data_IF_463142394388
#
_entry.id   IF_463142394388
#
_cell.length_a   1.000
_cell.length_b   1.000
_cell.length_c   1.000
_cell.angle_alpha   90.00
_cell.angle_beta   90.00
_cell.angle_gamma   90.00
#
_symmetry.space_group_name_H-M   'P 1'
#
loop_
_entity.id
_entity.type
_entity.pdbx_description
1 polymer ?
#
# COMPACT_ATOMS: atom_id res chain seq x y z
N UNK A 1 -9.96 5.53 -20.86
CA UNK A 1 -10.77 4.71 -20.94
C UNK A 1 -11.20 4.32 -19.86
N UNK A 2 -11.73 4.15 -18.83
CA UNK A 2 -12.32 3.58 -17.67
C UNK A 2 -13.30 2.88 -17.88
N UNK A 3 -13.42 1.92 -19.22
CA UNK A 3 -13.93 0.80 -19.50
C UNK A 3 -13.32 -0.59 -19.14
N UNK A 4 -11.97 -0.31 -18.77
CA UNK A 4 -10.85 -1.98 -18.22
C UNK A 4 -10.35 -1.26 -17.36
N UNK A 5 -10.23 -1.66 -16.34
CA UNK A 5 -9.00 -0.58 -15.32
C UNK A 5 -8.09 -1.58 -15.18
N UNK A 6 -7.89 -3.03 -15.53
CA UNK A 6 -7.06 -3.93 -15.60
C UNK A 6 -7.62 -5.10 -16.91
N UNK A 7 -6.37 -5.47 -17.30
CA UNK A 7 -6.77 -7.06 -17.83
C UNK A 7 -6.76 -8.02 -16.65
N UNK A 8 -7.60 -8.69 -16.17
CA UNK A 8 -7.67 -9.76 -15.33
C UNK A 8 -6.68 -11.27 -15.80
N UNK A 9 -5.96 -10.94 -16.70
CA UNK A 9 -4.85 -11.89 -17.32
C UNK A 9 -3.47 -11.00 -16.63
N UNK A 10 -3.47 -9.53 -16.65
CA UNK A 10 -2.16 -8.84 -16.03
C UNK A 10 -1.51 -9.36 -14.69
N UNK A 11 -0.18 -10.12 -15.20
CA UNK A 11 0.31 -11.11 -13.88
C UNK A 11 1.12 -9.96 -13.03
N UNK A 12 0.56 -8.85 -12.66
CA UNK A 12 1.29 -7.54 -11.82
C UNK A 12 -0.27 -7.31 -10.90
N UNK A 13 -1.14 -7.40 -11.52
CA UNK A 13 -2.24 -7.44 -10.40
C UNK A 13 -2.67 -8.47 -9.91
N UNK A 14 -2.12 -9.08 -8.60
CA UNK A 14 -1.72 -10.21 -7.71
C UNK A 14 -1.77 -9.32 -6.51
N UNK A 15 -1.73 -10.49 -5.62
CA UNK A 15 -1.42 -11.22 -3.99
C UNK A 15 -0.72 -12.04 -4.60
N UNK A 16 0.66 -12.30 -3.32
CA UNK A 16 1.90 -13.21 -3.28
C UNK A 16 1.81 -13.74 -2.12
N UNK A 17 2.69 -14.83 -1.54
CA UNK A 17 3.03 -15.33 -0.25
C UNK A 17 4.16 -15.39 -0.61
N UNK A 18 5.50 -14.90 0.09
CA UNK A 18 6.95 -15.08 -0.24
C UNK A 18 7.23 -15.65 1.13
N UNK A 19 7.95 -16.75 0.85
CA UNK A 19 9.09 -17.52 1.68
C UNK A 19 10.09 -16.15 2.34
N UNK A 20 10.93 -16.38 3.50
CA UNK A 20 12.13 -16.14 4.09
C UNK A 20 13.34 -16.13 3.05
N UNK A 21 13.38 -17.09 1.84
CA UNK A 21 14.09 -16.86 0.89
C UNK A 21 13.87 -16.36 -0.61
N UNK A 22 12.85 -15.41 -0.39
CA UNK A 22 12.36 -14.99 -1.75
C UNK A 22 11.68 -15.33 -2.90
N UNK A 23 11.45 -16.84 -2.14
CA UNK A 23 10.32 -17.42 -3.50
C UNK A 23 9.00 -17.49 -2.96
N UNK A 24 8.11 -17.01 -4.39
CA UNK A 24 6.78 -16.85 -4.42
C UNK A 24 6.46 -18.64 -3.76
N UNK A 25 5.48 -18.60 -3.05
CA UNK A 25 5.33 -20.17 -2.15
C UNK A 25 3.66 -19.85 -2.63
N UNK A 26 2.99 -18.90 -2.80
CA UNK A 26 1.80 -19.03 -3.21
C UNK A 26 1.04 -17.70 -4.03
N UNK A 27 0.24 -17.66 -5.08
CA UNK A 27 -0.25 -16.44 -5.77
C UNK A 27 -1.48 -16.72 -6.18
N UNK A 28 -2.48 -15.31 -6.16
CA UNK A 28 -3.71 -15.17 -6.86
C UNK A 28 -3.94 -14.30 -7.55
N UNK A 29 -3.98 -13.89 -9.01
CA UNK A 29 -4.05 -13.15 -10.18
C UNK A 29 -5.47 -12.94 -10.45
N UNK A 30 -5.83 -11.85 -11.08
CA UNK A 30 -7.44 -11.18 -12.00
C UNK A 30 -7.97 -10.94 -10.43
N UNK A 31 -6.75 -9.73 -9.49
CA UNK A 31 -7.58 -8.63 -8.67
C UNK A 31 -7.09 -7.68 -9.94
N UNK A 32 -7.49 -6.08 -9.31
CA UNK A 32 -7.09 -4.67 -9.78
C UNK A 32 -7.10 -3.80 -8.40
N UNK A 33 -5.68 -3.90 -8.76
CA UNK A 33 -4.97 -2.95 -7.52
C UNK A 33 -5.31 -3.46 -6.11
N UNK A 34 -4.52 -4.72 -5.97
CA UNK A 34 -5.12 -4.75 -4.16
C UNK A 34 -4.41 -3.97 -3.18
N UNK A 35 -5.23 -3.36 -2.34
CA UNK A 35 -4.18 -2.02 -1.69
C UNK A 35 -3.63 -2.85 -0.16
N UNK A 36 -4.57 -4.14 -0.12
CA UNK A 36 -5.04 -4.38 1.83
C UNK A 36 -4.96 -5.88 1.40
N UNK A 37 -4.44 -6.75 1.98
CA UNK A 37 -4.35 -8.13 2.18
C UNK A 37 -4.34 -8.79 3.60
N UNK A 38 -5.30 -9.39 4.31
CA UNK A 38 -5.16 -9.84 6.03
C UNK A 38 -5.61 -11.07 5.75
N UNK A 39 -4.71 -12.07 6.53
CA UNK A 39 -4.81 -13.90 6.60
C UNK A 39 -6.08 -13.41 7.99
N UNK A 40 -6.94 -14.40 7.90
CA UNK A 40 -8.11 -15.18 8.37
C UNK A 40 -8.38 -15.85 9.37
N UNK A 41 -8.67 -15.94 10.82
CA UNK A 41 -8.37 -17.38 11.55
C UNK A 41 -8.64 -18.36 11.12
N UNK A 42 -9.48 -18.83 10.16
CA UNK A 42 -9.81 -19.81 9.43
C UNK A 42 -8.74 -20.36 8.29
N UNK A 43 -7.55 -19.65 7.82
CA UNK A 43 -6.68 -19.44 7.04
C UNK A 43 -6.73 -18.86 5.60
N UNK A 44 -7.75 -18.31 5.12
CA UNK A 44 -8.49 -17.53 4.40
C UNK A 44 -8.08 -16.08 4.30
N UNK A 45 -7.97 -15.57 2.96
CA UNK A 45 -7.30 -14.38 2.49
C UNK A 45 -8.79 -13.48 2.74
N UNK A 46 -8.61 -11.82 3.21
CA UNK A 46 -9.64 -11.15 3.03
C UNK A 46 -8.94 -9.88 1.74
N UNK A 47 -9.38 -9.03 1.19
CA UNK A 47 -8.67 -8.69 0.32
C UNK A 47 -9.83 -7.55 -0.24
N UNK A 48 -8.84 -6.19 0.09
CA UNK A 48 -9.47 -5.15 -0.44
C UNK A 48 -8.79 -5.00 -1.96
N UNK A 49 -9.95 -5.22 -2.90
CA UNK A 49 -9.83 -5.52 -4.29
C UNK A 49 -9.90 -3.98 -4.95
N UNK A 50 -9.50 -3.21 -4.66
CA UNK A 50 -9.96 -1.62 -5.04
C UNK A 50 -10.44 -1.28 -6.20
N UNK A 51 -9.92 -1.66 -7.56
CA UNK A 51 -10.39 -1.02 -8.80
C UNK A 51 -11.52 -1.60 -9.29
N UNK A 52 -11.83 -2.99 -8.42
CA UNK A 52 -13.27 -3.47 -8.76
C UNK A 52 -14.14 -3.19 -7.63
N UNK A 53 -13.88 -2.33 -6.85
CA UNK A 53 -14.25 -1.37 -5.67
C UNK A 53 -15.29 -2.26 -4.88
N UNK A 54 -14.35 -3.73 -4.95
CA UNK A 54 -14.83 -4.47 -3.54
C UNK A 54 -13.78 -4.92 -2.40
N UNK A 55 -13.99 -5.93 -1.60
CA UNK A 55 -13.75 -6.23 -0.30
C UNK A 55 -14.08 -7.70 -0.65
N UNK A 56 -13.21 -8.82 -1.10
CA UNK A 56 -13.81 -10.49 -1.20
C UNK A 56 -12.35 -11.08 -0.06
N UNK A 57 -13.51 -12.52 0.57
CA UNK A 57 -12.30 -13.71 0.89
C UNK A 57 -12.07 -14.93 0.09
N UNK A 58 -11.05 -15.10 0.35
CA UNK A 58 -10.75 -15.89 -0.95
C UNK A 58 -10.20 -17.06 0.05
N UNK A 59 -11.02 -18.00 -0.49
CA UNK A 59 -10.17 -19.13 -0.05
C UNK A 59 -8.99 -19.87 -0.49
N UNK A 60 -8.11 -19.78 0.27
CA UNK A 60 -6.80 -20.07 0.39
C UNK A 60 -6.25 -21.03 -0.38
N UNK A 61 -6.98 -22.61 -0.40
CA UNK A 61 -6.16 -23.45 -0.96
C UNK A 61 -6.41 -23.36 -2.64
N UNK A 62 -8.06 -23.62 -2.63
CA UNK A 62 -8.83 -23.45 -4.40
C UNK A 62 -9.20 -22.41 -5.10
N UNK A 63 -8.70 -20.99 -4.25
CA UNK A 63 -8.29 -19.60 -4.36
C UNK A 63 -10.05 -19.28 -5.08
N UNK A 64 -11.12 -19.80 -4.92
CA UNK A 64 -12.30 -19.47 -4.59
C UNK A 64 -12.67 -18.07 -4.33
N UNK A 65 -13.66 -17.15 -4.68
CA UNK A 65 -13.70 -16.17 -3.39
C UNK A 65 -15.39 -17.31 -3.07
N UNK A 66 -15.22 -16.79 -1.68
CA UNK A 66 -16.11 -17.20 -0.75
C UNK A 66 -17.17 -16.30 -0.51
N UNK A 67 -17.03 -14.99 -0.23
CA UNK A 67 -17.62 -13.65 0.26
C UNK A 67 -16.95 -12.59 -0.68
N UNK A 68 -18.27 -11.89 -0.94
CA UNK A 68 -17.75 -9.99 -1.98
C UNK A 68 -18.65 -9.08 -1.10
N UNK A 69 -18.13 -8.15 -0.77
CA UNK A 69 -18.63 -7.21 -0.23
C UNK A 69 -18.26 -5.77 -1.38
N UNK A 70 -19.32 -5.16 -1.82
CA UNK A 70 -19.09 -4.17 -2.72
C UNK A 70 -20.25 -2.52 -2.93
N UNK A 71 -19.84 -1.18 -2.49
CA UNK A 71 -20.65 -0.41 -1.78
C UNK A 71 -21.68 -0.34 -3.07
N UNK A 72 -21.37 -0.27 -4.42
CA UNK A 72 -22.39 -0.37 -5.03
C UNK A 72 -24.15 -0.90 -5.38
N UNK A 73 -24.26 -2.10 -4.45
CA UNK A 73 -25.24 -2.09 -4.15
C UNK A 73 -25.92 -1.83 -2.60
N UNK A 74 -25.08 -0.97 -1.86
CA UNK A 74 -25.56 -0.61 -0.78
C UNK A 74 -26.59 1.02 -0.85
N UNK A 75 -27.48 0.89 -0.37
CA UNK A 75 -29.03 1.76 -0.13
C UNK A 75 -28.28 2.65 0.98
N UNK A 76 -27.57 3.86 0.79
CA UNK A 76 -27.26 4.79 1.44
C UNK A 76 -27.73 5.29 2.49
N UNK A 77 -28.98 6.06 1.71
CA UNK A 77 -30.05 6.74 2.04
C UNK A 77 -30.96 5.94 3.35
N UNK A 78 -30.65 4.60 3.14
CA UNK A 78 -31.60 3.80 4.70
C UNK A 78 -30.55 3.85 6.14
N UNK A 79 -29.29 3.92 5.54
CA UNK A 79 -28.17 4.15 6.68
C UNK A 79 -28.14 5.65 7.37
N UNK A 80 -28.48 6.62 6.17
CA UNK A 80 -28.56 7.79 7.18
C UNK A 80 -29.80 8.69 5.70
N UNK A 81 -30.34 9.66 6.52
CA UNK A 81 -31.34 10.14 4.77
C UNK A 81 -30.83 10.70 4.34
N UNK A 82 -29.85 11.51 4.83
CA UNK A 82 -28.82 12.82 4.36
C UNK A 82 -28.63 12.22 2.85
N UNK A 83 -28.22 11.22 3.39
CA UNK A 83 -27.21 10.27 1.80
C UNK A 83 -28.56 9.57 0.70
N UNK A 84 -29.69 10.01 1.04
CA UNK A 84 -30.73 9.82 -0.21
C UNK A 84 -30.84 10.27 -1.22
N UNK A 85 -30.22 11.34 -1.57
CA UNK A 85 -30.35 11.86 -3.06
C UNK A 85 -29.51 10.81 -3.96
N UNK A 86 -30.18 10.75 -5.15
CA UNK A 86 -29.84 9.99 -5.80
C UNK A 86 -28.32 10.72 -6.84
N UNK A 87 -28.57 11.82 -6.80
CA UNK A 87 -27.20 12.73 -7.14
C UNK A 87 -25.96 12.64 -6.32
N UNK A 88 -26.60 11.86 -4.90
CA UNK A 88 -25.22 11.98 -4.15
C UNK A 88 -23.96 11.27 -4.61
N UNK A 89 -22.66 11.52 -4.26
CA UNK A 89 -21.55 10.60 -4.88
C UNK A 89 -21.77 9.01 -4.66
N UNK A 90 -22.16 8.79 -3.45
CA UNK A 90 -22.13 7.06 -3.15
C UNK A 90 -23.22 6.27 -3.97
N UNK A 91 -24.55 7.17 -4.93
CA UNK A 91 -25.43 6.75 -5.31
C UNK A 91 -25.01 6.84 -6.88
N UNK A 92 -24.08 7.18 -7.46
CA UNK A 92 -23.59 7.51 -8.68
C UNK A 92 -22.57 7.15 -9.20
N UNK A 93 -22.17 5.61 -8.83
CA UNK A 93 -20.85 5.26 -9.07
C UNK A 93 -20.30 5.02 -10.57
N UNK A 94 -19.48 5.23 -10.80
CA UNK A 94 -18.84 4.69 -11.85
C UNK A 94 -18.49 3.24 -12.49
N UNK A 95 -17.93 2.76 -12.83
CA UNK A 95 -17.87 1.71 -13.39
C UNK A 95 -16.84 0.90 -12.47
N UNK A 96 -16.00 1.61 -12.38
CA UNK A 96 -14.34 1.46 -11.50
C UNK A 96 -13.40 2.08 -10.82
N UNK A 97 -12.92 2.21 -9.85
CA UNK A 97 -11.78 2.93 -8.88
C UNK A 97 -13.12 4.39 -8.35
N UNK A 98 -14.42 3.92 -7.79
CA UNK A 98 -14.98 4.98 -7.82
C UNK A 98 -15.41 5.47 -6.45
N UNK A 99 -15.55 4.13 -5.10
CA UNK A 99 -14.95 3.35 -4.07
C UNK A 99 -13.59 3.94 -3.91
N UNK A 100 -12.48 3.64 -4.44
CA UNK A 100 -11.46 3.33 -4.43
C UNK A 100 -11.05 2.70 -2.35
N UNK A 101 -11.54 1.55 -2.52
CA UNK A 101 -11.69 0.72 -1.26
C UNK A 101 -9.93 0.58 -1.18
N UNK A 102 -9.17 1.23 0.08
CA UNK A 102 -8.19 1.10 0.08
C UNK A 102 -7.54 0.21 0.76
N UNK A 103 -8.47 -0.18 1.99
CA UNK A 103 -7.73 -1.23 3.31
C UNK A 103 -9.32 -1.38 3.69
N UNK A 104 -9.25 -2.83 4.77
CA UNK A 104 -10.10 -3.35 5.12
C UNK A 104 -9.55 -4.26 6.47
N UNK A 105 -10.03 -4.22 7.29
CA UNK A 105 -9.21 -5.24 8.34
C UNK A 105 -10.48 -6.27 8.76
N UNK A 106 -10.19 -6.88 9.69
CA UNK A 106 -10.94 -8.09 9.95
C UNK A 106 -11.12 -7.89 11.59
N UNK A 107 -12.17 -8.41 12.38
CA UNK A 107 -12.53 -8.44 13.99
C UNK A 107 -13.31 -9.83 14.23
N UNK A 108 -12.91 -10.60 15.01
CA UNK A 108 -13.47 -12.01 15.64
C UNK A 108 -14.36 -10.86 16.90
N UNK A 109 -15.77 -10.73 16.78
CA UNK A 109 -16.31 -10.83 18.17
C UNK A 109 -17.12 -12.57 18.32
N UNK A 110 -17.48 -12.47 19.81
CA UNK A 110 -17.37 -13.78 20.42
C UNK A 110 -18.66 -14.45 19.81
N UNK A 111 -19.61 -13.58 19.01
CA UNK A 111 -20.49 -14.44 18.16
C UNK A 111 -21.04 -13.96 17.11
N UNK A 112 -20.11 -13.25 16.33
CA UNK A 112 -19.99 -12.65 14.79
C UNK A 112 -18.57 -12.15 14.72
N UNK A 113 -18.51 -11.64 13.03
CA UNK A 113 -17.23 -11.60 12.60
C UNK A 113 -17.65 -10.11 12.02
N UNK A 114 -16.75 -9.04 12.29
CA UNK A 114 -17.24 -7.73 11.46
C UNK A 114 -15.84 -7.78 10.43
N UNK A 115 -15.47 -6.72 9.44
CA UNK A 115 -14.43 -6.00 8.58
C UNK A 115 -14.68 -4.86 9.00
N UNK A 116 -13.86 -3.90 9.17
CA UNK A 116 -13.82 -2.00 9.04
C UNK A 116 -13.36 -1.74 7.46
N UNK A 117 -13.93 -1.17 6.95
CA UNK A 117 -13.12 -0.84 5.66
C UNK A 117 -13.39 1.03 5.27
N UNK A 118 -12.45 0.74 4.56
CA UNK A 118 -11.80 2.58 4.26
C UNK A 118 -12.21 2.58 2.79
N UNK A 119 -13.23 3.41 2.00
CA UNK A 119 -13.51 3.65 1.22
C UNK A 119 -13.13 5.33 1.15
N UNK A 120 -12.10 5.34 0.36
CA UNK A 120 -11.52 6.68 0.61
C UNK A 120 -11.91 7.62 -0.32
N UNK A 121 -12.99 7.71 -1.78
CA UNK A 121 -13.32 8.72 -2.25
C UNK A 121 -14.88 9.15 -1.74
N UNK A 122 -15.20 7.83 -0.66
CA UNK A 122 -16.45 8.48 -0.26
C UNK A 122 -16.10 9.38 1.37
N UNK A 123 -14.85 9.44 2.22
CA UNK A 123 -14.49 10.03 2.99
C UNK A 123 -15.22 9.39 4.36
N UNK A 124 -15.27 8.12 4.09
CA UNK A 124 -16.06 6.81 4.55
C UNK A 124 -15.13 5.94 5.09
N UNK A 125 -15.22 5.62 6.77
CA UNK A 125 -15.20 4.35 7.15
C UNK A 125 -16.91 3.52 7.13
N UNK A 126 -16.77 2.30 7.33
CA UNK A 126 -17.64 1.21 7.74
C UNK A 126 -17.41 -0.02 8.26
N UNK A 127 -17.74 -0.41 9.11
CA UNK A 127 -17.78 -1.35 10.03
C UNK A 127 -18.99 -2.43 9.38
N UNK A 128 -18.78 -3.84 8.37
CA UNK A 128 -19.63 -4.21 8.12
C UNK A 128 -19.95 -6.07 8.77
N UNK A 129 -21.00 -6.01 9.09
CA UNK A 129 -21.46 -7.70 9.92
C UNK A 129 -20.87 -8.86 8.81
N UNK A 130 -19.84 -8.79 8.70
CA UNK A 130 -19.09 -10.62 8.10
C UNK A 130 -19.83 -11.42 8.10
N UNK A 131 -20.01 -11.92 9.60
CA UNK A 131 -20.99 -13.36 9.52
C UNK A 131 -22.33 -13.32 9.34
N UNK A 132 -23.27 -12.00 9.05
CA UNK A 132 -24.40 -11.89 8.63
C UNK A 132 -24.75 -12.66 7.23
N UNK A 133 -24.11 -13.04 6.75
CA UNK A 133 -24.32 -13.65 5.00
C UNK A 133 -23.98 -15.18 5.47
N UNK A 134 -23.26 -16.04 5.93
CA UNK A 134 -22.57 -16.65 6.39
C UNK A 134 -24.09 -17.97 6.82
N UNK A 135 -24.52 -16.93 7.32
CA UNK A 135 -26.34 -17.39 8.47
C UNK A 135 -27.40 -17.33 7.25
N UNK A 136 -27.05 -17.11 6.40
CA UNK A 136 -28.68 -16.87 5.88
C UNK A 136 -27.98 -17.46 3.92
N UNK A 137 -28.25 -18.47 3.78
CA UNK A 137 -27.90 -18.46 2.33
C UNK A 137 -28.97 -17.82 0.62
N UNK A 138 -29.25 -17.29 1.71
CA UNK A 138 -30.50 -16.14 0.20
C UNK A 138 -29.92 -14.56 0.81
N UNK A 139 -29.22 -13.95 2.03
CA UNK A 139 -28.73 -12.42 1.95
C UNK A 139 -27.46 -12.31 1.16
N UNK A 140 -27.56 -10.93 0.44
CA UNK A 140 -26.21 -10.35 0.10
C UNK A 140 -25.52 -10.02 1.01
N UNK A 141 -24.10 -10.03 1.28
CA UNK A 141 -23.17 -9.26 1.91
C UNK A 141 -23.89 -7.12 1.87
N UNK A 142 -24.19 -7.01 0.63
CA UNK A 142 -24.63 -5.76 0.07
C UNK A 142 -26.37 -5.89 0.73
N UNK A 143 -26.10 -5.32 1.84
CA UNK A 143 -27.34 -4.74 2.81
C UNK A 143 -26.82 -3.78 3.25
N UNK A 144 -27.70 -2.80 3.26
CA UNK A 144 -27.57 -1.57 3.98
C UNK A 144 -27.20 -2.10 5.92
N UNK A 145 -28.44 -2.97 6.10
CA UNK A 145 -28.71 -3.38 7.48
C UNK A 145 -27.77 -4.11 8.36
N UNK A 146 -26.76 -4.71 7.23
CA UNK A 146 -24.99 -5.47 7.82
C UNK A 146 -24.29 -4.32 7.93
N UNK A 147 -24.12 -2.80 7.81
CA UNK A 147 -23.33 -1.93 8.50
C UNK A 147 -23.90 -1.78 9.65
N UNK A 148 -23.02 -1.81 11.08
CA UNK A 148 -23.48 -2.00 12.14
C UNK A 148 -22.35 -0.78 12.79
N UNK A 149 -21.56 0.10 12.13
CA UNK A 149 -20.94 1.59 12.26
C UNK A 149 -20.51 1.98 11.00
N UNK A 150 -20.53 3.37 11.18
CA UNK A 150 -19.89 4.09 10.46
C UNK A 150 -18.97 5.47 11.02
N UNK A 151 -17.98 6.18 10.03
CA UNK A 151 -17.56 7.41 10.71
C UNK A 151 -17.22 8.11 9.28
N UNK A 152 -17.25 9.23 9.44
CA UNK A 152 -17.22 10.15 8.07
C UNK A 152 -18.70 10.29 7.31
N UNK A 153 -18.33 11.66 6.30
CA UNK A 153 -19.67 12.19 5.34
C UNK A 153 -18.85 12.32 4.30
N UNK A 154 -18.98 12.42 3.02
CA UNK A 154 -18.51 12.58 1.44
C UNK A 154 -19.05 14.27 1.51
N UNK A 155 -17.92 15.36 1.83
CA UNK A 155 -17.77 16.07 1.49
C UNK A 155 -17.57 17.52 2.66
N UNK A 156 -17.39 16.65 4.06
CA UNK A 156 -17.02 16.79 5.39
C UNK A 156 -16.20 16.66 6.10
N UNK A 157 -15.22 17.16 5.48
CA UNK A 157 -13.59 17.14 5.41
C UNK A 157 -13.11 17.64 6.86
N UNK A 158 -14.09 17.96 7.75
CA UNK A 158 -13.60 18.27 9.28
C UNK A 158 -13.77 16.56 9.65
N UNK A 159 -14.15 15.82 9.44
CA UNK A 159 -14.38 14.37 10.33
C UNK A 159 -13.36 13.86 9.72
N UNK A 160 -13.10 13.12 7.82
CA UNK A 160 -11.99 12.82 7.42
C UNK A 160 -11.80 13.04 5.70
N UNK A 161 -10.54 13.06 5.22
CA UNK A 161 -10.39 13.50 4.16
C UNK A 161 -9.88 12.40 3.18
N UNK A 162 -10.04 11.56 2.50
CA UNK A 162 -9.03 10.34 1.35
C UNK A 162 -8.29 10.01 2.82
N UNK A 163 -9.13 9.17 3.74
CA UNK A 163 -8.42 8.50 4.98
C UNK A 163 -7.78 7.07 4.20
N UNK A 164 -6.76 6.14 5.17
CA UNK A 164 -6.48 4.95 5.04
C UNK A 164 -6.37 4.43 6.46
N UNK A 165 -6.48 3.06 6.69
CA UNK A 165 -6.33 2.10 7.70
C UNK A 165 -6.88 2.38 8.98
N UNK A 166 -8.65 2.39 8.69
CA UNK A 166 -9.05 2.08 9.72
C UNK A 166 -8.52 0.65 10.70
N UNK A 167 -8.17 1.56 11.98
CA UNK A 167 -7.61 0.16 13.01
C UNK A 167 -8.27 0.09 13.83
N UNK A 168 -8.62 -1.21 14.26
CA UNK A 168 -9.55 -1.75 15.37
C UNK A 168 -8.46 -2.04 16.76
N UNK A 169 -8.80 -0.87 17.77
CA UNK A 169 -7.66 -0.23 19.07
C UNK A 169 -8.18 -1.54 20.25
N UNK A 170 -7.56 -1.91 20.79
CA UNK A 170 -7.54 -2.21 22.13
C UNK A 170 -8.22 -1.82 22.84
N UNK A 171 -8.28 -0.68 22.90
CA UNK A 171 -9.65 0.34 23.28
C UNK A 171 -11.25 0.02 23.42
N UNK A 172 -11.35 -0.41 22.20
CA UNK A 172 -12.25 -0.81 21.55
C UNK A 172 -12.64 0.63 20.89
N UNK A 173 -12.04 1.54 20.41
CA UNK A 173 -11.98 2.55 19.69
C UNK A 173 -11.41 2.63 18.04
N UNK A 174 -11.43 2.74 17.24
CA UNK A 174 -11.00 3.17 16.22
C UNK A 174 -9.81 4.00 15.55
N UNK A 175 -8.59 3.62 15.31
CA UNK A 175 -7.89 4.38 14.44
C UNK A 175 -8.06 4.97 13.25
N UNK A 176 -7.75 6.01 13.16
CA UNK A 176 -7.65 6.55 11.21
C UNK A 176 -6.70 6.85 10.67
N UNK A 177 -5.84 6.79 9.95
CA UNK A 177 -4.85 7.63 8.81
C UNK A 177 -6.16 8.86 8.15
N UNK A 178 -6.29 9.93 8.49
CA UNK A 178 -7.15 11.01 7.72
C UNK A 178 -6.15 11.49 6.75
N UNK A 179 -5.77 10.49 6.21
CA UNK A 179 -4.57 11.15 4.94
C UNK A 179 -4.73 13.00 4.23
N UNK A 180 -5.82 13.20 4.14
CA UNK A 180 -5.52 14.73 3.31
C UNK A 180 -5.92 15.69 4.49
N UNK A 181 -5.71 15.25 5.63
CA UNK A 181 -5.68 16.35 7.04
C UNK A 181 -4.62 16.23 7.65
N UNK A 182 -3.69 15.25 6.91
CA UNK A 182 -2.49 15.48 8.17
C UNK A 182 -2.29 15.23 9.49
N UNK A 183 -3.35 14.33 9.44
CA UNK A 183 -3.05 13.71 10.85
C UNK A 183 -3.79 11.88 10.82
N UNK A 184 -3.32 11.52 12.12
CA UNK A 184 -4.10 10.61 12.25
C UNK A 184 -4.81 10.14 13.90
N UNK A 185 -5.79 9.64 14.29
CA UNK A 185 -7.28 9.78 15.06
C UNK A 185 -7.64 9.26 15.41
N UNK A 186 -7.90 8.85 16.89
CA UNK A 186 -8.69 7.84 17.72
C UNK A 186 -10.09 8.42 17.55
N UNK A 187 -10.82 7.36 16.77
CA UNK A 187 -12.67 7.51 17.20
C UNK A 187 -13.40 7.11 18.19
N UNK A 188 -13.48 7.23 19.13
CA UNK A 188 -14.00 6.96 20.16
C UNK A 188 -15.38 5.87 19.30
N UNK A 189 -15.51 4.85 19.45
CA UNK A 189 -16.36 3.87 19.40
C UNK A 189 -18.16 4.25 19.30
N UNK A 190 -18.27 4.57 20.42
CA UNK A 190 -19.58 4.76 20.92
C UNK A 190 -19.94 6.39 20.86
N UNK A 191 -19.60 7.21 20.35
CA UNK A 191 -20.01 8.38 20.59
C UNK A 191 -19.61 9.10 19.16
N UNK A 192 -18.59 7.86 18.56
CA UNK A 192 -17.93 9.07 17.63
C UNK A 192 -17.49 10.24 17.26
N UNK A 193 -16.44 10.74 18.43
CA UNK A 193 -15.94 11.88 19.01
C UNK A 193 -14.43 11.71 19.10
N UNK A 194 -13.32 12.72 17.98
CA UNK A 194 -12.25 12.64 18.14
C UNK A 194 -11.56 12.73 19.81
N UNK A 195 -10.90 10.94 20.17
CA UNK A 195 -10.40 11.13 21.30
C UNK A 195 -9.02 11.56 21.58
N UNK A 196 -8.56 11.11 20.43
CA UNK A 196 -6.93 11.37 20.31
C UNK A 196 -6.53 12.06 18.89
N UNK A 197 -5.42 12.65 18.78
CA UNK A 197 -4.88 13.10 17.58
C UNK A 197 -3.66 13.34 17.47
N UNK A 198 -2.94 12.70 16.21
CA UNK A 198 -1.33 13.21 15.49
C UNK A 198 -1.14 13.95 14.79
N UNK A 199 -0.69 14.69 14.70
CA UNK A 199 -0.36 15.88 13.23
C UNK A 199 0.77 16.03 12.80
N UNK A 200 2.06 15.45 14.41
CA UNK A 200 3.79 16.18 13.78
C UNK A 200 3.32 17.69 13.87
N UNK A 201 2.77 18.55 14.01
CA UNK A 201 2.83 19.75 13.94
C UNK A 201 2.21 20.26 12.23
N UNK A 202 1.84 19.05 11.73
CA UNK A 202 1.37 19.22 10.27
C UNK A 202 2.35 18.13 9.41
N UNK A 203 3.07 17.63 9.94
CA UNK A 203 4.36 16.94 9.29
C UNK A 203 3.68 15.61 8.70
N UNK A 204 3.09 14.84 9.93
CA UNK A 204 2.33 13.35 8.98
C UNK A 204 1.95 13.58 8.09
N UNK A 205 1.73 14.85 7.18
CA UNK A 205 1.49 14.22 5.66
C UNK A 205 0.87 13.61 4.70
N UNK A 206 0.55 12.65 4.23
CA UNK A 206 0.02 12.06 3.70
C UNK A 206 0.21 10.45 4.23
N UNK A 207 -0.43 10.50 5.55
CA UNK A 207 -0.24 9.22 6.37
C UNK A 207 -1.12 8.66 5.36
N UNK A 208 -1.04 6.66 5.28
CA UNK A 208 -1.40 5.92 5.38
C UNK A 208 -1.44 4.35 5.69
N UNK A 209 -1.60 4.67 6.81
CA UNK A 209 -1.26 3.69 7.55
C UNK A 209 -0.80 3.87 9.09
N UNK A 210 -1.52 3.62 10.31
CA UNK A 210 -1.42 3.48 11.60
C UNK A 210 -2.00 2.40 12.45
N UNK A 211 -1.22 1.83 12.98
CA UNK A 211 -1.51 1.06 13.87
C UNK A 211 -0.78 0.90 15.30
N UNK A 212 -1.76 0.33 15.96
CA UNK A 212 -1.65 0.16 17.37
C UNK A 212 -0.42 -1.08 18.04
N UNK A 213 0.62 -0.70 18.42
CA UNK A 213 2.29 -1.96 18.51
C UNK A 213 1.45 -2.51 20.15
N UNK A 214 2.36 -3.54 20.12
CA UNK A 214 2.13 -4.14 21.55
C UNK A 214 2.41 -3.81 23.04
N UNK A 215 3.01 -2.53 22.45
CA UNK A 215 3.23 -1.92 23.89
C UNK A 215 2.92 -0.50 24.07
N UNK A 216 1.82 -0.62 23.18
CA UNK A 216 0.54 0.60 23.16
C UNK A 216 0.66 1.93 22.71
N UNK A 217 1.74 1.72 21.80
CA UNK A 217 2.23 3.15 20.86
C UNK A 217 1.65 2.76 19.72
N UNK A 218 1.48 3.99 18.91
CA UNK A 218 1.12 3.95 17.23
C UNK A 218 2.25 3.96 16.75
N UNK A 219 2.56 2.97 15.56
CA UNK A 219 3.47 3.23 14.30
C UNK A 219 2.43 4.01 13.23
N UNK A 220 3.50 4.63 12.46
CA UNK A 220 2.57 5.44 11.36
C UNK A 220 3.19 5.21 10.50
N UNK A 221 2.82 4.76 9.05
CA UNK A 221 3.44 5.28 7.48
C UNK A 221 2.64 6.72 7.65
N UNK A 222 3.74 7.71 6.88
CA UNK A 222 3.59 8.71 6.26
C UNK A 222 4.39 8.81 4.75
N UNK A 223 4.50 10.20 4.07
CA UNK A 223 4.86 10.37 3.19
C UNK A 223 6.42 9.70 2.47
N UNK A 224 7.16 9.69 3.72
CA UNK A 224 8.49 9.45 3.26
C UNK A 224 9.25 8.59 4.64
N UNK A 225 8.59 8.20 5.76
CA UNK A 225 8.80 7.62 6.73
C UNK A 225 7.91 6.77 7.68
N UNK A 226 8.45 5.37 8.47
CA UNK A 226 8.06 4.65 9.44
C UNK A 226 8.17 5.47 10.97
N UNK A 227 7.30 6.00 11.69
CA UNK A 227 7.47 6.46 12.50
C UNK A 227 6.72 5.84 13.89
N UNK A 228 7.94 5.45 15.51
CA UNK A 228 6.47 5.05 16.44
C UNK A 228 6.49 6.41 16.90
N UNK A 229 5.12 6.62 17.34
CA UNK A 229 4.54 7.47 18.15
C UNK A 229 4.42 7.19 19.92
N UNK A 230 4.61 7.80 21.01
CA UNK A 230 4.23 7.31 22.45
C UNK A 230 2.84 7.71 22.22
N UNK A 231 1.76 6.81 22.63
CA UNK A 231 0.11 7.18 22.95
C UNK A 231 0.23 8.49 23.42
N UNK A 232 0.85 8.60 24.53
CA UNK A 232 0.50 9.50 25.62
C UNK A 232 1.03 10.96 25.57
N UNK A 233 2.43 11.20 25.29
CA UNK A 233 3.38 11.80 25.24
C UNK A 233 3.10 12.89 23.91
N UNK A 234 2.29 11.81 22.56
CA UNK A 234 2.95 11.90 21.21
C UNK A 234 3.69 12.28 20.53
N UNK A 235 4.94 12.60 21.44
CA UNK A 235 6.36 12.63 21.09
C UNK A 235 6.88 10.93 19.89
N UNK A 236 7.13 11.58 18.76
CA UNK A 236 8.28 10.41 18.39
C UNK A 236 9.41 9.85 19.14
N UNK A 237 9.34 8.47 18.78
CA UNK A 237 10.41 8.25 19.45
C UNK A 237 10.93 7.18 19.14
N UNK A 238 11.03 6.91 17.83
CA UNK A 238 11.66 5.88 16.54
C UNK A 238 10.85 6.74 14.97
N UNK A 239 11.77 6.33 14.19
CA UNK A 239 12.04 6.67 12.65
C UNK A 239 12.45 6.11 11.75
N UNK A 240 12.07 5.51 11.05
CA UNK A 240 13.01 5.08 10.00
C UNK A 240 12.68 5.66 8.77
N UNK A 241 13.39 6.28 7.98
CA UNK A 241 13.17 6.55 6.38
C UNK A 241 13.79 6.28 4.89
N UNK A 242 15.30 5.27 5.87
CA UNK A 242 16.34 4.91 4.42
C UNK A 242 15.25 3.88 3.53
N UNK A 243 15.83 4.30 2.58
CA UNK A 243 15.10 3.87 1.21
C UNK A 243 13.56 3.90 1.27
N UNK A 244 12.55 4.25 1.72
CA UNK A 244 11.91 4.35 1.45
C UNK A 244 11.40 5.63 0.52
N UNK A 245 10.25 4.85 -0.94
CA UNK A 245 10.13 6.14 -1.89
C UNK A 245 8.21 5.78 -1.87
N UNK A 246 7.25 6.63 -0.97
CA UNK A 246 5.66 6.38 -1.00
C UNK A 246 5.65 5.06 -0.13
N UNK A 247 6.03 4.64 1.20
CA UNK A 247 6.09 3.76 1.93
C UNK A 247 4.26 3.78 2.25
N UNK A 248 4.04 2.84 2.08
CA UNK A 248 2.36 2.33 2.09
C UNK A 248 1.90 1.99 3.54
N UNK A 249 2.49 0.82 4.00
CA UNK A 249 1.89 0.26 5.05
C UNK A 249 3.10 -0.33 5.95
N UNK A 250 3.17 -0.58 7.73
CA UNK A 250 4.06 -1.06 7.96
C UNK A 250 3.40 -1.97 9.21
N UNK A 251 4.01 -3.00 9.36
CA UNK A 251 3.89 -4.22 10.46
C UNK A 251 4.78 -3.99 11.96
N UNK A 252 4.54 -4.31 12.77
CA UNK A 252 5.38 -5.19 13.93
C UNK A 252 5.35 -6.53 13.72
N UNK A 253 6.50 -7.24 13.84
CA UNK A 253 6.55 -8.70 13.70
C UNK A 253 6.61 -8.80 15.31
N UNK A 254 5.80 -10.42 15.27
CA UNK A 254 6.15 -10.83 16.70
C UNK A 254 7.39 -11.27 17.41
N UNK A 255 8.82 -10.58 16.57
CA UNK A 255 10.20 -10.67 17.48
C UNK A 255 10.49 -9.21 17.61
N UNK A 256 9.59 -8.23 17.07
CA UNK A 256 9.53 -6.49 17.20
C UNK A 256 10.57 -5.98 16.00
N UNK A 257 10.56 -6.69 15.08
CA UNK A 257 11.05 -5.95 13.80
C UNK A 257 10.09 -5.24 13.10
N UNK A 258 10.09 -4.20 12.14
CA UNK A 258 9.14 -3.63 11.39
C UNK A 258 9.38 -4.23 10.12
N UNK A 259 8.10 -4.68 9.61
CA UNK A 259 7.45 -5.14 8.40
C UNK A 259 7.17 -3.71 7.43
N UNK A 260 7.75 -3.18 6.32
CA UNK A 260 7.99 -2.19 5.38
C UNK A 260 7.30 -2.25 4.33
N UNK A 261 6.00 -2.26 3.76
CA UNK A 261 6.03 -2.22 2.35
C UNK A 261 5.95 -0.77 1.39
N UNK A 262 6.60 -0.46 0.35
CA UNK A 262 7.00 0.85 -0.24
C UNK A 262 6.15 0.78 -1.36
N UNK A 263 4.98 1.75 -1.86
CA UNK A 263 4.15 1.34 -3.25
C UNK A 263 4.97 1.96 -3.91
N UNK A 264 5.54 3.64 -3.71
CA UNK A 264 6.29 3.94 -4.73
C UNK A 264 7.83 3.09 -5.50
N UNK A 265 8.28 2.31 -4.60
CA UNK A 265 9.51 1.36 -4.90
C UNK A 265 9.09 0.01 -5.27
N UNK A 266 8.06 -0.99 -5.04
CA UNK A 266 8.03 -2.16 -4.77
C UNK A 266 8.96 -2.71 -3.97
N UNK A 267 9.55 -2.70 -3.01
CA UNK A 267 10.13 -3.33 -1.64
C UNK A 267 8.96 -3.72 -0.77
N UNK A 268 9.60 -5.11 -0.09
CA UNK A 268 9.40 -4.88 1.18
C UNK A 268 10.54 -4.83 2.09
N UNK A 269 10.83 -4.25 3.32
CA UNK A 269 11.45 -4.09 4.40
C UNK A 269 11.57 -4.83 5.20
N UNK A 270 12.41 -5.71 6.34
CA UNK A 270 12.12 -6.65 7.11
C UNK A 270 13.21 -4.88 8.10
N UNK A 271 12.94 -4.63 9.11
CA UNK A 271 13.66 -3.60 9.44
C UNK A 271 14.12 -4.23 11.23
N UNK A 272 15.11 -4.47 11.53
CA UNK A 272 15.45 -4.11 12.92
C UNK A 272 14.82 -2.90 13.97
N UNK A 273 14.39 -3.32 14.77
CA UNK A 273 13.89 -1.92 14.92
C UNK A 273 14.84 -1.30 16.68
N UNK A 274 15.75 -2.28 17.12
CA UNK A 274 16.87 -2.44 17.74
C UNK A 274 17.61 -1.87 17.11
N UNK A 275 18.52 -2.18 16.55
CA UNK A 275 19.89 -1.14 15.45
C UNK A 275 19.51 -0.52 14.50
N UNK A 276 17.60 -0.32 13.63
CA UNK A 276 17.49 0.44 12.81
C UNK A 276 18.18 0.26 11.31
N UNK A 277 18.36 -0.84 11.03
CA UNK A 277 19.06 -1.94 10.02
C UNK A 277 17.98 -2.68 9.35
N UNK A 278 17.70 -2.60 8.07
CA UNK A 278 16.92 -3.66 7.11
C UNK A 278 18.06 -4.71 7.66
N UNK A 279 17.37 -6.27 7.99
CA UNK A 279 17.49 -7.03 8.65
C UNK A 279 17.19 -8.73 7.20
N UNK A 280 15.98 -7.72 6.54
CA UNK A 280 15.58 -8.82 5.38
C UNK A 280 14.68 -7.84 4.35
N UNK A 281 14.95 -8.29 2.98
CA UNK A 281 14.41 -7.20 1.96
C UNK A 281 13.77 -8.09 1.03
N UNK A 282 12.33 -7.61 0.34
CA UNK A 282 11.80 -8.40 -1.03
C UNK A 282 11.48 -7.22 -1.95
N UNK A 283 12.13 -7.65 -3.28
CA UNK A 283 12.01 -6.80 -4.64
C UNK A 283 13.42 -6.32 -4.78
N UNK A 284 13.20 -5.51 -5.34
CA UNK A 284 14.81 -5.24 -6.19
C UNK A 284 15.14 -3.93 -6.66
N UNK A 285 15.73 -3.16 -5.95
CA UNK A 285 16.38 -1.77 -6.24
C UNK A 285 16.72 -1.46 -8.07
N UNK A 286 15.67 -0.98 -8.80
CA UNK A 286 16.05 -0.50 -10.06
C UNK A 286 17.60 0.73 -10.13
N UNK A 287 17.42 1.34 -8.99
CA UNK A 287 18.24 2.52 -8.93
C UNK A 287 19.48 1.45 -8.77
N UNK A 288 19.53 0.93 -7.11
CA UNK A 288 21.27 0.66 -6.68
C UNK A 288 21.71 -0.69 -7.75
N UNK A 289 20.44 -1.73 -8.37
CA UNK A 289 21.56 -2.40 -9.71
C UNK A 289 21.81 -1.30 -10.91
N UNK A 290 21.22 -1.31 -10.86
CA UNK A 290 22.05 0.15 -12.04
C UNK A 290 23.07 0.91 -11.53
N UNK A 291 22.96 1.69 -10.03
CA UNK A 291 24.31 1.53 -9.60
C UNK A 291 25.50 0.47 -9.64
N UNK A 292 25.28 -0.43 -9.11
CA UNK A 292 26.20 -1.88 -9.28
C UNK A 292 26.62 -2.55 -10.80
N UNK A 293 25.62 -2.11 -11.47
CA UNK A 293 25.69 -2.84 -12.73
C UNK A 293 26.76 -1.88 -13.67
N UNK A 294 26.54 -0.26 -13.19
CA UNK A 294 27.41 0.62 -13.76
C UNK A 294 29.21 0.87 -13.53
N UNK A 295 28.95 0.24 -11.33
CA UNK A 295 29.90 -0.07 -11.24
C UNK A 295 30.79 -1.39 -11.76
N UNK A 296 30.08 -2.37 -12.00
CA UNK A 296 30.65 -3.70 -12.15
C UNK A 296 31.02 -3.58 -14.11
N UNK A 297 31.03 -2.58 -14.80
CA UNK A 297 30.67 -2.41 -16.22
C UNK A 297 31.86 -1.59 -16.35
N UNK A 298 32.36 -0.49 -15.26
CA UNK A 298 33.20 0.59 -15.30
C UNK A 298 34.69 -0.68 -14.57
N UNK A 299 34.77 -1.47 -13.97
CA UNK A 299 35.43 -2.65 -13.27
C UNK A 299 35.79 -3.75 -14.44
N UNK A 300 35.13 -4.01 -14.93
CA UNK A 300 35.44 -5.13 -16.56
C UNK A 300 36.07 -4.51 -17.39
N UNK A 301 35.67 -3.10 -17.47
CA UNK A 301 36.60 -2.50 -18.84
C UNK A 301 38.02 -1.85 -18.63
N UNK A 302 37.80 -1.27 -16.87
CA UNK A 302 39.09 -1.20 -16.76
C UNK A 302 40.39 -2.17 -16.02
N UNK A 303 39.41 -3.76 -15.66
CA UNK A 303 40.22 -5.15 -16.07
C UNK A 303 40.99 -5.35 -17.19
N UNK A 304 40.15 -5.66 -18.22
CA UNK A 304 40.07 -5.79 -20.08
C UNK A 304 41.46 -5.00 -20.38
N UNK A 305 41.40 -3.26 -20.41
CA UNK A 305 42.20 -2.44 -20.45
C UNK A 305 44.02 -2.99 -19.58
N UNK A 306 43.49 -3.07 -18.94
CA UNK A 306 45.00 -3.31 -17.79
C UNK A 306 45.30 -4.88 -18.53
N UNK A 307 44.50 -5.82 -18.28
CA UNK A 307 45.11 -7.13 -19.12
C UNK A 307 45.81 -7.03 -20.46
N UNK A 308 45.39 -6.17 -21.76
CA UNK A 308 45.79 -6.17 -22.45
C UNK A 308 47.00 -4.86 -22.30
N UNK A 309 47.07 -4.47 -21.36
CA UNK A 309 48.47 -3.80 -21.55
C UNK A 309 49.72 -4.48 -20.86
N UNK A 310 49.33 -5.25 -19.61
CA UNK A 310 49.92 -6.44 -19.38
C UNK A 310 50.43 -7.43 -20.41
N UNK A 311 49.65 -8.33 -21.38
CA UNK A 311 49.88 -8.97 -21.94
C UNK A 311 50.63 -8.61 -23.23
N UNK A 312 50.93 -7.34 -23.44
CA UNK A 312 51.97 -6.59 -24.25
C UNK A 312 51.17 -6.26 -25.44
N UNK A 313 49.46 -6.14 -25.69
CA UNK A 313 48.86 -6.03 -27.22
C UNK A 313 49.26 -4.65 -27.53
N UNK A 314 50.21 -4.70 -28.72
CA UNK A 314 50.28 -3.40 -29.72
C UNK A 314 49.19 -3.58 -30.46
N UNK A 315 48.41 -2.49 -30.02
CA UNK A 315 47.48 -2.22 -31.34
C UNK A 315 48.30 -1.71 -32.86
N UNK A 316 47.81 -2.18 -34.00
CA UNK A 316 48.47 -1.92 -35.28
C UNK A 316 47.70 -0.08 -35.43
N UNK A 317 47.20 0.18 -34.59
CA UNK A 317 46.68 1.39 -34.91
C UNK A 317 45.84 2.12 -33.79
N UNK A 318 46.69 3.56 -33.10
CA UNK A 318 46.42 3.95 -32.07
C UNK A 318 45.17 4.48 -32.43
N UNK A 319 44.69 5.01 -33.48
CA UNK A 319 43.63 5.50 -33.77
C UNK A 319 42.16 4.42 -33.87
N UNK A 320 42.42 3.40 -34.13
CA UNK A 320 41.11 2.40 -34.01
C UNK A 320 40.78 2.25 -32.60
N UNK A 321 41.95 2.14 -31.51
CA UNK A 321 41.72 1.72 -30.29
C UNK A 321 41.39 3.17 -29.76
N UNK A 322 41.71 4.60 -29.88
CA UNK A 322 41.17 5.62 -29.77
C UNK A 322 39.58 5.34 -30.24
N UNK A 323 38.79 5.15 -31.25
CA UNK A 323 37.41 4.93 -31.67
C UNK A 323 36.59 4.06 -31.32
N UNK A 324 37.27 2.74 -30.66
CA UNK A 324 36.85 2.06 -29.87
C UNK A 324 36.25 2.57 -28.88
N UNK A 325 37.37 3.28 -27.93
CA UNK A 325 37.08 3.71 -26.69
C UNK A 325 35.97 4.81 -26.71
N UNK A 326 36.48 5.41 -27.18
CA UNK A 326 35.33 6.46 -27.54
C UNK A 326 33.62 6.48 -28.20
N UNK A 327 34.02 5.07 -29.09
CA UNK A 327 32.61 4.26 -29.41
C UNK A 327 31.90 4.14 -28.17
N UNK A 328 32.57 3.38 -27.20
CA UNK A 328 32.27 2.54 -25.78
C UNK A 328 31.49 3.91 -25.02
N UNK A 329 32.40 5.34 -25.05
CA UNK A 329 32.03 5.99 -23.99
C UNK A 329 30.91 6.82 -24.58
N UNK A 330 30.60 6.75 -25.96
CA UNK A 330 29.36 7.39 -25.96
C UNK A 330 28.13 6.53 -26.20
N UNK A 331 28.70 5.12 -26.01
CA UNK A 331 27.19 3.81 -25.81
C UNK A 331 27.02 4.57 -24.52
N UNK A 332 28.00 4.39 -23.57
CA UNK A 332 27.45 4.38 -21.94
C UNK A 332 27.00 5.85 -21.55
N UNK A 333 27.06 6.74 -22.19
CA UNK A 333 26.51 8.04 -22.18
C UNK A 333 25.11 8.18 -22.40
N UNK A 334 24.83 7.50 -23.74
CA UNK A 334 23.60 7.24 -24.31
C UNK A 334 22.71 6.88 -23.61
N UNK A 335 23.22 5.49 -22.79
CA UNK A 335 22.45 5.08 -21.92
C UNK A 335 22.09 5.44 -20.49
N UNK A 336 22.93 6.32 -20.08
CA UNK A 336 22.81 6.80 -18.84
C UNK A 336 21.85 8.01 -19.45
N UNK A 337 21.84 8.79 -20.19
CA UNK A 337 20.78 9.66 -20.90
C UNK A 337 19.42 8.98 -21.33
N UNK A 338 19.18 8.19 -21.60
CA UNK A 338 18.45 6.98 -21.96
C UNK A 338 17.50 7.06 -20.18
N UNK A 339 18.12 6.40 -20.25
CA UNK A 339 17.46 5.95 -17.96
C UNK A 339 17.20 7.24 -17.62
N UNK A 340 18.06 8.62 -17.78
CA UNK A 340 17.39 9.54 -17.38
C UNK A 340 16.39 9.65 -16.98
N UNK A 341 16.40 9.69 -19.04
CA UNK A 341 14.59 10.38 -19.12
C UNK A 341 13.67 8.95 -18.90
N UNK A 342 13.80 8.01 -18.75
CA UNK A 342 12.68 6.83 -17.90
C UNK A 342 12.58 7.03 -16.56
N UNK A 343 13.48 7.24 -15.66
CA UNK A 343 13.54 7.66 -14.33
C UNK A 343 12.95 9.13 -14.48
N UNK A 344 13.39 10.35 -14.97
CA UNK A 344 12.10 11.40 -14.77
C UNK A 344 10.73 11.09 -15.63
N UNK A 345 10.76 10.17 -16.61
CA UNK A 345 9.59 9.46 -17.24
C UNK A 345 8.52 8.98 -15.79
N UNK A 346 9.00 7.91 -15.05
CA UNK A 346 8.20 7.25 -13.83
C UNK A 346 8.18 8.47 -12.99
N UNK A 347 9.50 8.80 -12.37
CA UNK A 347 8.90 9.67 -11.28
C UNK A 347 7.74 11.04 -11.63
N UNK A 348 7.92 11.47 -12.57
CA UNK A 348 7.05 12.46 -13.44
C UNK A 348 5.15 11.57 -13.75
N UNK A 349 5.62 10.47 -14.02
CA UNK A 349 4.15 10.30 -13.95
C UNK A 349 3.62 9.69 -12.10
N UNK A 350 4.47 9.71 -11.21
CA UNK A 350 4.15 9.60 -9.96
C UNK A 350 3.90 11.01 -9.73
N UNK A 351 4.40 12.44 -10.30
CA UNK A 351 3.60 13.61 -9.54
C UNK A 351 2.88 13.85 -10.72
N UNK A 352 2.55 13.48 -11.52
CA UNK A 352 0.93 13.87 -12.54
C UNK A 352 -0.18 13.22 -12.06
N UNK A 353 0.15 12.05 -11.50
CA UNK A 353 -0.92 10.67 -11.26
C UNK A 353 -1.64 11.46 -9.99
N UNK A 354 -1.33 12.71 -9.32
CA UNK A 354 -1.90 13.23 -8.15
C UNK A 354 -3.35 13.06 -7.94
N UNK A 355 -4.31 12.46 -9.06
CA UNK A 355 -5.41 12.09 -9.12
C UNK A 355 -6.23 10.67 -9.43
N UNK A 356 -5.20 9.75 -10.10
CA UNK A 356 -5.54 8.24 -10.27
C UNK A 356 -4.57 7.61 -10.33
N UNK A 357 -4.10 6.48 -9.89
CA UNK A 357 -3.50 4.99 -9.61
C UNK A 357 -2.15 5.34 -8.61
N UNK A 358 -2.59 4.40 -8.04
CA UNK A 358 -1.37 3.74 -7.14
C UNK A 358 -1.18 2.12 -7.30
N UNK A 359 -0.20 1.48 -7.19
CA UNK A 359 -0.42 -0.08 -7.29
C UNK A 359 -0.27 -0.77 -6.12
#
# INVERSE_FOLDING_TARGET
NNDNPVNPENPVQRVIEVDPAGNIVWEITGLAQPHEVQELPNGNLLIADTYFDRVIEVDYDTKDILWEWNPKYIDWGLINTNWSDPDHFYNSPFNYDWSHINDVNFKQYPMWNACLISIRNFDLVVEVNHTAERANENQNANNWSNIVWYYGDYGNYSMIKHQHNPEYLSSGNVMIADSNNARVIEVDYATKEIVWEFTDDGDVGWCRDADEMANGNILITDDDRVIEVNYTTKEVIWSFEQDLVLPYEADELPDGNILIGTGGSGFVFEVDKSTGKISWQYGFSFIKTEFYMNCLMILVFNSLQLTMVLAGFQFQSRRLFGAILYGVLIAFVLFLLIFYADVLYFFNSISILDDSIYV
#
